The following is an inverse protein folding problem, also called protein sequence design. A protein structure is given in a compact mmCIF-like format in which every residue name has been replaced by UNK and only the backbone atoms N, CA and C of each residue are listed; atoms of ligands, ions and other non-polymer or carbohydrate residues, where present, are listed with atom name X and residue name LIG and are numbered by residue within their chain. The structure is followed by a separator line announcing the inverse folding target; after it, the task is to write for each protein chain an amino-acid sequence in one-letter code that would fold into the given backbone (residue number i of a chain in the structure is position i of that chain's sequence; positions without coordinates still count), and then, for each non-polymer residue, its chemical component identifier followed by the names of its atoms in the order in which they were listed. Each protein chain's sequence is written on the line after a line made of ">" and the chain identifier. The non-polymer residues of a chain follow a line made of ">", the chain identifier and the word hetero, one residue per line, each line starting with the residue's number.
data_IF_176859289298
#
_entry.id   IF_176859289298
#
_cell.length_a   1.000
_cell.length_b   1.000
_cell.length_c   1.000
_cell.angle_alpha   90.00
_cell.angle_beta   90.00
_cell.angle_gamma   90.00
#
_symmetry.space_group_name_H-M   'P 1'
#
loop_
_entity.id
_entity.type
_entity.pdbx_description
1 polymer ?
#
# COMPACT_ATOMS: atom_id res chain seq x y z
N UNK A 1 20.15 18.64 18.55
CA UNK A 1 18.91 17.44 18.75
C UNK A 1 18.45 17.28 20.03
N UNK A 2 17.35 18.35 20.75
CA UNK A 2 16.23 17.39 21.65
C UNK A 2 15.61 15.95 21.69
N UNK A 3 16.10 15.25 22.53
CA UNK A 3 15.51 13.77 22.97
C UNK A 3 14.09 14.30 23.06
N UNK A 4 12.93 13.36 22.27
CA UNK A 4 11.75 13.26 23.22
C UNK A 4 11.85 12.71 24.98
N UNK A 5 11.06 13.99 25.52
CA UNK A 5 11.11 13.13 27.13
C UNK A 5 10.75 11.50 27.42
N UNK A 6 10.38 11.29 28.44
CA UNK A 6 9.71 9.71 28.81
C UNK A 6 8.23 9.84 28.55
N UNK A 7 7.67 11.06 28.26
CA UNK A 7 6.22 11.14 28.43
C UNK A 7 5.92 11.33 26.94
N UNK A 8 6.68 12.26 26.28
CA UNK A 8 6.52 12.31 24.81
C UNK A 8 6.79 10.79 24.23
N UNK A 9 7.72 9.82 24.52
CA UNK A 9 7.96 8.99 23.89
C UNK A 9 6.91 7.85 24.54
N UNK A 10 5.92 8.15 25.45
CA UNK A 10 4.90 6.91 25.95
C UNK A 10 4.07 7.63 25.45
N UNK A 11 3.51 8.99 24.93
CA UNK A 11 2.52 9.60 24.39
C UNK A 11 2.42 9.02 22.98
N UNK A 12 3.62 8.14 22.19
CA UNK A 12 3.74 8.05 20.63
C UNK A 12 4.01 6.68 20.58
N UNK A 13 3.68 6.06 22.09
CA UNK A 13 4.05 4.34 21.88
C UNK A 13 2.73 3.79 21.08
N UNK A 14 3.41 3.05 20.11
CA UNK A 14 2.50 2.47 18.93
C UNK A 14 2.53 0.75 19.38
N UNK A 15 1.23 0.19 19.10
CA UNK A 15 1.21 -1.20 18.80
C UNK A 15 0.51 -1.26 17.50
N UNK A 16 1.20 -2.38 16.71
CA UNK A 16 1.19 -2.93 15.42
C UNK A 16 -0.86 -3.65 15.63
N UNK A 17 -1.28 -2.98 14.78
CA UNK A 17 -2.39 -3.61 14.63
C UNK A 17 -2.88 -3.61 12.92
N UNK A 18 -3.67 -5.13 12.32
CA UNK A 18 -3.59 -4.86 11.48
C UNK A 18 -5.27 -4.42 10.68
N UNK A 19 -5.25 -3.76 10.19
CA UNK A 19 -6.66 -3.37 9.50
C UNK A 19 -7.54 -4.76 9.22
N UNK A 20 -8.56 -4.55 10.03
CA UNK A 20 -9.65 -5.48 10.03
C UNK A 20 -11.00 -5.12 9.12
N UNK A 21 -11.13 -5.39 7.84
CA UNK A 21 -12.65 -5.45 6.71
C UNK A 21 -13.27 -6.56 6.89
N UNK A 22 -14.79 -6.17 7.18
CA UNK A 22 -15.71 -7.31 7.12
C UNK A 22 -15.99 -7.55 5.66
N UNK A 23 -16.43 -9.06 6.22
CA UNK A 23 -16.35 -9.62 4.88
C UNK A 23 -16.92 -9.81 3.88
N UNK A 24 -17.14 -8.93 2.60
CA UNK A 24 -18.09 -8.91 1.81
C UNK A 24 -19.30 -9.81 1.44
N UNK A 25 -20.69 -9.60 1.11
CA UNK A 25 -21.35 -10.77 0.55
C UNK A 25 -20.66 -10.61 -0.67
N UNK A 26 -21.25 -12.43 -0.98
CA UNK A 26 -20.67 -12.89 -2.82
C UNK A 26 -21.11 -11.99 -3.68
N UNK A 27 -22.00 -11.22 -3.63
CA UNK A 27 -22.79 -10.42 -4.32
C UNK A 27 -22.30 -9.06 -5.11
N UNK A 28 -21.63 -8.34 -3.97
CA UNK A 28 -21.33 -7.15 -3.64
C UNK A 28 -19.86 -7.57 -3.75
N UNK A 29 -18.99 -8.41 -3.82
CA UNK A 29 -17.75 -9.20 -3.78
C UNK A 29 -17.37 -9.29 -5.53
N UNK A 30 -18.75 -9.83 -6.08
CA UNK A 30 -18.37 -9.67 -7.95
C UNK A 30 -18.26 -8.13 -8.15
N UNK A 31 -19.62 -7.94 -7.93
CA UNK A 31 -19.39 -6.44 -7.86
C UNK A 31 -18.10 -5.44 -8.11
N UNK A 32 -17.76 -5.91 -7.34
CA UNK A 32 -16.38 -4.97 -6.78
C UNK A 32 -15.39 -5.64 -7.88
N UNK A 33 -15.39 -6.69 -7.76
CA UNK A 33 -14.17 -7.45 -8.70
C UNK A 33 -14.50 -7.09 -10.43
N UNK A 34 -15.70 -7.24 -10.64
CA UNK A 34 -15.84 -6.82 -12.36
C UNK A 34 -16.00 -5.40 -12.50
N UNK A 35 -16.11 -4.49 -11.58
CA UNK A 35 -15.94 -2.85 -11.02
C UNK A 35 -14.31 -2.46 -11.99
N UNK A 36 -13.58 -3.59 -10.81
CA UNK A 36 -12.03 -3.10 -10.81
C UNK A 36 -11.09 -3.50 -12.26
N UNK A 37 -12.16 -5.01 -12.77
CA UNK A 37 -11.55 -5.29 -14.36
C UNK A 37 -11.75 -4.26 -14.97
N UNK A 38 -13.32 -3.70 -14.84
CA UNK A 38 -13.18 -2.88 -16.33
C UNK A 38 -12.25 -1.52 -16.03
N UNK A 39 -12.26 -0.82 -14.63
CA UNK A 39 -11.39 -0.04 -14.72
C UNK A 39 -10.21 0.02 -14.78
N UNK A 40 -9.43 -0.98 -15.00
CA UNK A 40 -8.10 -1.19 -15.30
C UNK A 40 -8.25 -1.26 -16.48
N UNK A 41 -9.10 -1.98 -17.07
CA UNK A 41 -9.01 -2.03 -18.64
C UNK A 41 -9.12 -0.98 -19.04
N UNK A 42 -10.08 0.24 -18.46
CA UNK A 42 -10.17 1.80 -19.42
C UNK A 42 -9.17 2.58 -19.15
N UNK A 43 -8.30 2.82 -18.28
CA UNK A 43 -7.23 3.61 -17.91
C UNK A 43 -6.34 4.47 -19.07
N UNK A 44 -5.75 3.46 -19.93
CA UNK A 44 -5.22 4.20 -20.71
C UNK A 44 -5.49 4.24 -21.94
N UNK A 45 -7.21 4.43 -22.07
CA UNK A 45 -8.03 4.46 -23.42
C UNK A 45 -9.36 4.96 -22.68
N UNK A 46 -9.22 5.64 -22.10
CA UNK A 46 -10.72 6.45 -21.18
C UNK A 46 -11.98 6.48 -22.16
N UNK A 47 -13.03 5.62 -21.97
CA UNK A 47 -14.35 5.54 -22.33
C UNK A 47 -15.62 5.96 -21.27
N UNK A 48 -15.93 7.23 -21.50
CA UNK A 48 -16.98 7.79 -20.96
C UNK A 48 -17.97 6.70 -19.94
N UNK A 49 -18.43 5.67 -21.20
CA UNK A 49 -19.77 5.06 -20.78
C UNK A 49 -19.18 4.04 -19.66
N UNK A 50 -18.01 3.36 -19.67
CA UNK A 50 -17.07 2.19 -19.02
C UNK A 50 -16.86 2.97 -17.69
N UNK A 51 -16.84 4.49 -17.14
CA UNK A 51 -16.64 5.10 -16.46
C UNK A 51 -17.65 5.23 -15.58
N UNK A 52 -18.93 5.42 -16.46
CA UNK A 52 -20.45 5.94 -15.54
C UNK A 52 -20.92 3.91 -15.28
N UNK A 53 -20.20 2.82 -15.86
CA UNK A 53 -20.45 1.78 -15.74
C UNK A 53 -19.68 1.59 -14.35
N UNK A 54 -18.30 1.69 -14.22
CA UNK A 54 -17.57 1.56 -13.10
C UNK A 54 -18.23 1.89 -11.67
N UNK A 55 -18.42 3.16 -12.00
CA UNK A 55 -19.17 3.91 -10.97
C UNK A 55 -20.37 3.73 -10.41
N UNK A 56 -21.45 3.15 -11.29
CA UNK A 56 -22.61 2.88 -10.89
C UNK A 56 -22.25 0.96 -9.92
N UNK A 57 -21.36 0.57 -10.52
CA UNK A 57 -20.85 -0.55 -9.93
C UNK A 57 -20.25 -0.76 -8.41
N UNK A 58 -19.47 0.47 -8.07
CA UNK A 58 -19.30 0.59 -6.81
C UNK A 58 -20.11 1.31 -6.25
N UNK A 59 -20.87 2.31 -6.31
CA UNK A 59 -22.37 2.61 -5.80
C UNK A 59 -23.02 1.77 -4.97
N UNK A 60 -23.64 0.10 -5.96
CA UNK A 60 -24.30 -0.47 -5.66
C UNK A 60 -23.40 -1.42 -4.66
N UNK A 61 -22.57 -1.92 -4.66
CA UNK A 61 -21.43 -2.37 -4.02
C UNK A 61 -21.10 -2.10 -2.85
N UNK A 62 -20.82 -0.54 -2.41
CA UNK A 62 -20.95 0.09 -1.66
C UNK A 62 -22.14 0.47 -0.40
N UNK A 63 -23.00 0.17 -1.36
CA UNK A 63 -24.62 0.20 -1.02
C UNK A 63 -24.83 -0.88 0.16
N UNK A 64 -23.96 -2.30 -0.60
CA UNK A 64 -23.84 -3.44 0.14
C UNK A 64 -23.25 -3.46 1.17
N UNK A 65 -22.60 -2.96 2.06
CA UNK A 65 -21.72 -2.41 3.16
C UNK A 65 -20.14 -3.27 2.35
N UNK A 66 -19.31 -3.42 1.32
CA UNK A 66 -18.63 -3.40 0.18
C UNK A 66 -17.09 -2.07 0.68
N UNK A 67 -16.57 -2.64 2.04
CA UNK A 67 -15.73 -1.57 2.16
C UNK A 67 -14.90 -0.73 1.17
N UNK A 68 -13.55 -1.84 0.23
CA UNK A 68 -12.87 -1.45 -0.73
C UNK A 68 -13.92 -0.48 -2.06
N UNK A 69 -15.06 -0.94 -2.28
CA UNK A 69 -15.55 -0.39 -3.19
C UNK A 69 -15.86 1.07 -2.94
N UNK A 70 -16.27 1.31 -1.63
CA UNK A 70 -17.04 2.39 -1.13
C UNK A 70 -15.57 3.44 -1.12
N UNK A 71 -14.52 2.91 -0.47
CA UNK A 71 -13.30 3.91 -0.80
C UNK A 71 -12.88 4.08 -1.92
N UNK A 72 -13.14 3.21 -3.14
CA UNK A 72 -12.68 3.08 -4.72
C UNK A 72 -13.60 4.01 -4.94
N UNK A 73 -14.88 4.18 -4.79
CA UNK A 73 -15.85 5.40 -4.83
C UNK A 73 -15.34 7.01 -4.52
N UNK A 74 -15.20 6.80 -3.06
CA UNK A 74 -14.61 7.89 -2.66
C UNK A 74 -13.38 8.66 -3.23
N UNK A 75 -12.49 7.89 -3.84
CA UNK A 75 -11.75 8.80 -4.67
C UNK A 75 -11.72 8.82 -5.78
N UNK A 76 -12.73 8.44 -6.53
CA UNK A 76 -13.03 8.66 -7.85
C UNK A 76 -13.70 10.01 -8.02
N UNK A 77 -14.53 9.98 -6.94
CA UNK A 77 -15.56 11.55 -7.07
C UNK A 77 -14.57 12.42 -6.33
N UNK A 78 -13.54 11.94 -5.51
CA UNK A 78 -12.74 13.35 -5.03
C UNK A 78 -11.82 14.09 -6.18
N UNK A 79 -11.16 12.94 -7.03
CA UNK A 79 -10.46 13.02 -8.18
C UNK A 79 -10.79 13.54 -9.28
N UNK A 80 -12.81 13.87 -9.45
CA UNK A 80 -13.23 14.09 -10.59
C UNK A 80 -13.30 13.02 -11.47
N UNK A 81 -12.63 11.64 -11.27
CA UNK A 81 -12.88 10.65 -12.06
C UNK A 81 -14.26 10.53 -12.44
N UNK A 82 -15.29 10.35 -11.36
CA UNK A 82 -16.81 10.13 -10.91
C UNK A 82 -17.87 10.85 -10.65
N UNK A 83 -19.06 11.26 -11.60
CA UNK A 83 -19.51 11.91 -11.18
C UNK A 83 -20.54 12.48 -9.74
N UNK A 84 -20.36 13.38 -9.60
CA UNK A 84 -21.19 13.65 -7.89
C UNK A 84 -20.52 14.98 -7.16
N UNK A 85 -21.06 15.22 -5.83
CA UNK A 85 -20.50 15.67 -4.82
C UNK A 85 -19.88 15.78 -3.83
N UNK A 86 -19.12 17.07 -2.76
CA UNK A 86 -18.84 16.51 -1.80
C UNK A 86 -19.92 16.06 -0.41
N UNK A 87 -20.87 16.06 -0.97
CA UNK A 87 -22.10 15.54 -0.07
C UNK A 87 -22.03 14.02 0.29
N UNK A 88 -21.72 13.49 -1.13
CA UNK A 88 -21.62 12.09 -1.26
C UNK A 88 -20.84 11.35 -0.90
N UNK A 89 -19.74 12.12 -1.14
CA UNK A 89 -18.29 11.78 0.18
C UNK A 89 -18.09 11.67 0.96
N UNK A 90 -19.14 12.59 1.30
CA UNK A 90 -19.21 12.61 3.04
C UNK A 90 -20.15 11.48 3.42
N UNK A 91 -21.37 11.31 3.12
CA UNK A 91 -21.91 9.92 3.37
C UNK A 91 -21.51 9.03 3.42
N UNK A 92 -20.48 8.94 1.72
CA UNK A 92 -19.84 7.49 1.84
C UNK A 92 -19.06 6.97 3.01
N UNK A 93 -18.18 8.74 3.18
CA UNK A 93 -17.19 8.40 4.48
C UNK A 93 -17.83 8.06 6.00
N UNK A 94 -19.04 8.40 6.03
CA UNK A 94 -19.77 8.44 7.10
C UNK A 94 -20.20 6.32 7.20
N UNK A 95 -20.77 6.13 6.28
CA UNK A 95 -21.19 4.93 6.16
C UNK A 95 -19.54 4.17 6.64
N UNK A 96 -18.58 5.05 5.68
CA UNK A 96 -17.22 3.58 5.95
C UNK A 96 -17.07 3.75 7.49
N UNK A 97 -16.93 5.23 8.21
CA UNK A 97 -16.84 5.18 9.66
C UNK A 97 -17.49 3.73 10.16
N UNK A 98 -18.49 3.76 10.17
CA UNK A 98 -19.63 2.78 10.70
C UNK A 98 -19.14 0.69 10.74
N UNK A 99 -18.49 0.78 9.34
CA UNK A 99 -18.58 -0.47 9.01
C UNK A 99 -17.00 -0.91 9.43
N UNK A 100 -16.04 0.06 9.22
CA UNK A 100 -14.56 0.09 9.37
C UNK A 100 -14.10 1.57 9.51
N UNK A 101 -13.91 1.80 10.86
CA UNK A 101 -13.46 3.35 11.19
C UNK A 101 -11.92 3.49 11.05
N UNK A 102 -10.87 2.64 10.94
CA UNK A 102 -9.57 2.90 10.59
C UNK A 102 -9.51 3.66 8.90
N UNK A 103 -9.92 3.01 8.01
CA UNK A 103 -9.48 3.87 6.66
C UNK A 103 -10.62 4.78 6.44
N UNK A 104 -12.20 4.72 7.29
CA UNK A 104 -12.73 6.29 7.44
C UNK A 104 -11.96 7.54 8.13
N UNK A 105 -11.38 7.13 9.19
CA UNK A 105 -10.30 8.21 9.73
C UNK A 105 -9.50 8.66 8.98
N UNK A 106 -8.72 7.22 7.77
CA UNK A 106 -7.54 7.99 7.36
C UNK A 106 -8.41 9.25 5.94
N UNK A 107 -9.62 8.66 5.77
CA UNK A 107 -10.39 9.36 4.87
C UNK A 107 -10.33 10.82 5.32
N UNK A 108 -10.98 10.90 6.66
CA UNK A 108 -11.31 12.25 7.56
C UNK A 108 -10.23 12.79 7.09
N UNK A 109 -9.00 12.27 7.83
CA UNK A 109 -7.31 12.85 7.83
C UNK A 109 -7.32 13.58 6.85
N UNK A 110 -7.21 13.36 5.43
CA UNK A 110 -7.10 13.60 4.09
C UNK A 110 -7.93 14.66 4.07
N UNK A 111 -9.16 14.67 4.02
CA UNK A 111 -10.92 15.63 3.82
C UNK A 111 -10.03 17.08 4.97
N UNK A 112 -9.64 16.80 6.05
CA UNK A 112 -9.67 17.88 7.03
C UNK A 112 -8.25 18.06 6.56
N UNK A 113 -7.24 17.57 6.15
CA UNK A 113 -5.70 18.40 5.52
C UNK A 113 -5.95 19.39 4.42
N UNK A 114 -7.05 18.97 3.72
CA UNK A 114 -7.19 20.01 2.36
C UNK A 114 -8.20 20.50 2.31
N UNK A 115 -8.98 20.66 3.31
CA UNK A 115 -10.57 21.61 3.49
C UNK A 115 -11.08 20.80 2.26
N UNK A 116 -11.42 19.60 2.08
CA UNK A 116 -12.40 19.02 1.21
C UNK A 116 -13.70 19.06 1.48
N UNK A 117 -14.38 19.95 0.52
CA UNK A 117 -16.12 20.20 0.07
C UNK A 117 -16.26 21.26 1.44
N UNK A 118 -17.23 21.12 2.41
CA UNK A 118 -17.38 22.20 3.23
C UNK A 118 -16.66 22.06 4.51
N UNK A 119 -15.46 20.76 4.49
CA UNK A 119 -14.56 20.69 5.96
C UNK A 119 -13.52 22.01 5.91
N UNK A 120 -13.36 22.75 6.64
CA UNK A 120 -12.37 23.29 7.62
C UNK A 120 -10.88 22.70 7.17
N UNK A 121 -9.63 23.26 6.60
CA UNK A 121 -8.93 22.71 6.75
C UNK A 121 -8.28 22.87 8.28
N UNK A 122 -7.77 21.85 8.95
CA UNK A 122 -7.37 21.94 9.81
C UNK A 122 -5.88 20.55 9.90
N UNK A 123 -4.75 21.30 10.13
CA UNK A 123 -3.66 20.18 10.00
C UNK A 123 -3.58 19.69 11.41
N UNK A 124 -3.77 20.30 12.19
CA UNK A 124 -3.38 19.73 13.73
C UNK A 124 -4.42 18.18 13.75
N UNK A 125 -5.96 18.83 13.49
CA UNK A 125 -7.36 17.52 13.52
C UNK A 125 -6.48 16.45 12.70
N UNK A 126 -5.88 16.63 11.60
CA UNK A 126 -6.16 15.91 10.34
C UNK A 126 -4.56 14.62 11.03
N UNK A 127 -3.90 15.44 11.69
CA UNK A 127 -2.68 14.50 12.37
C UNK A 127 -3.35 13.56 13.56
N UNK A 128 -4.06 14.18 14.10
CA UNK A 128 -4.82 13.73 15.01
C UNK A 128 -5.65 12.18 14.51
N UNK A 129 -6.19 12.41 13.42
CA UNK A 129 -7.40 11.73 12.82
C UNK A 129 -6.17 10.20 11.77
N UNK A 130 -5.08 10.99 11.54
CA UNK A 130 -4.06 9.90 10.73
C UNK A 130 -3.86 8.74 11.73
N UNK A 131 -3.02 9.57 13.09
CA UNK A 131 -2.84 8.98 14.45
C UNK A 131 -4.03 8.12 14.63
N UNK A 132 -5.61 7.89 14.67
CA UNK A 132 -6.19 7.44 15.41
C UNK A 132 -6.32 6.33 14.54
N UNK A 133 -6.50 6.43 12.52
CA UNK A 133 -6.19 5.88 11.70
C UNK A 133 -5.35 4.65 11.77
N UNK A 134 -4.28 5.22 12.12
CA UNK A 134 -2.61 4.02 12.25
C UNK A 134 -3.01 3.06 13.03
N UNK A 135 -3.49 3.70 14.61
CA UNK A 135 -3.65 3.13 15.77
C UNK A 135 -4.85 1.55 16.03
N UNK A 136 -5.78 1.82 14.89
CA UNK A 136 -7.04 1.30 14.09
C UNK A 136 -6.46 0.25 13.15
N UNK A 137 -5.40 0.37 12.72
CA UNK A 137 -4.59 -0.67 11.64
C UNK A 137 -4.46 0.09 10.41
N UNK A 138 -4.41 0.95 9.60
CA UNK A 138 -5.21 1.39 8.56
C UNK A 138 -3.49 1.76 7.88
N UNK A 139 -2.55 0.76 7.30
CA UNK A 139 -1.42 0.64 6.27
C UNK A 139 -1.24 1.88 6.10
N UNK A 140 -2.29 2.68 4.91
CA UNK A 140 -1.82 4.09 4.71
C UNK A 140 -1.44 5.17 5.73
N UNK A 141 -2.65 5.33 6.71
CA UNK A 141 -1.77 5.77 8.01
C UNK A 141 -0.77 5.46 8.79
N UNK A 142 -0.29 4.71 9.10
CA UNK A 142 1.02 3.69 9.94
C UNK A 142 2.23 3.99 8.54
N UNK A 143 1.78 4.07 7.41
CA UNK A 143 2.97 4.50 6.75
C UNK A 143 3.12 6.03 6.92
N UNK A 144 1.91 7.16 6.97
CA UNK A 144 1.96 8.22 6.80
C UNK A 144 2.58 9.02 8.10
N UNK A 145 2.71 8.21 9.44
CA UNK A 145 2.59 8.54 10.98
C UNK A 145 4.13 8.09 10.74
N UNK A 146 4.61 7.07 10.42
CA UNK A 146 5.79 6.50 9.91
C UNK A 146 6.79 7.54 9.49
N UNK A 147 6.18 8.14 8.37
CA UNK A 147 7.17 9.24 7.42
C UNK A 147 6.99 10.90 8.04
N UNK A 148 6.30 11.26 9.25
CA UNK A 148 6.49 11.98 9.89
C UNK A 148 7.04 12.16 11.30
N UNK A 149 7.51 10.85 11.60
CA UNK A 149 8.54 10.50 12.73
C UNK A 149 9.96 10.49 12.39
N UNK A 150 9.79 10.85 10.68
CA UNK A 150 11.44 10.03 10.08
C UNK A 150 12.03 11.55 9.52
N UNK A 151 13.37 12.31 9.70
CA UNK A 151 14.48 11.61 10.25
C UNK A 151 14.42 11.32 11.64
N UNK A 152 15.23 10.65 12.08
CA UNK A 152 15.74 10.00 13.65
C UNK A 152 15.70 10.63 14.82
N UNK A 153 15.36 11.98 14.94
CA UNK A 153 15.51 12.78 16.27
C UNK A 153 13.89 12.93 17.20
N UNK A 154 12.62 12.39 16.28
CA UNK A 154 11.67 12.30 16.62
C UNK A 154 11.21 10.65 17.45
N UNK A 155 11.45 9.94 17.01
CA UNK A 155 10.70 8.56 17.74
C UNK A 155 11.30 7.05 16.48
N UNK A 156 12.72 7.14 16.22
CA UNK A 156 12.54 6.12 15.51
C UNK A 156 12.66 4.67 15.50
N UNK A 157 12.65 4.40 16.66
CA UNK A 157 12.11 2.67 16.89
C UNK A 157 10.27 2.76 16.28
N UNK A 158 9.71 3.97 16.71
CA UNK A 158 8.37 3.88 16.54
C UNK A 158 7.86 3.98 15.30
N UNK A 159 8.93 4.64 14.15
CA UNK A 159 9.03 4.89 13.06
C UNK A 159 8.51 3.63 12.49
N UNK A 160 10.02 2.99 12.71
CA UNK A 160 10.10 1.13 12.21
C UNK A 160 9.27 0.27 12.75
N UNK A 161 8.53 0.20 13.86
CA UNK A 161 7.52 -0.57 14.15
C UNK A 161 6.48 -0.02 13.29
N UNK A 162 6.05 1.22 13.05
CA UNK A 162 4.62 1.40 12.04
C UNK A 162 5.03 1.34 10.20
N UNK A 163 6.37 1.35 9.99
CA UNK A 163 6.68 0.52 8.94
C UNK A 163 6.54 -0.54 8.90
N UNK A 164 7.18 -1.31 9.50
CA UNK A 164 6.64 -2.81 9.75
C UNK A 164 5.82 -3.18 9.70
N UNK A 165 4.69 -2.81 10.79
CA UNK A 165 3.22 -3.22 10.86
C UNK A 165 2.42 -2.57 8.99
N UNK A 166 2.79 -1.53 8.58
CA UNK A 166 2.25 -1.31 7.02
C UNK A 166 3.07 -2.13 6.03
N UNK A 167 3.85 -2.53 5.98
CA UNK A 167 5.02 -3.79 5.06
C UNK A 167 4.22 -5.14 5.38
N UNK A 168 3.59 -5.26 6.13
CA UNK A 168 3.26 -6.48 6.89
C UNK A 168 1.47 -6.46 6.12
N UNK A 169 0.97 -5.58 6.25
CA UNK A 169 -0.75 -5.77 5.59
C UNK A 169 -0.47 -5.35 3.74
N UNK A 170 1.25 -5.45 3.62
CA UNK A 170 1.02 -4.92 2.11
C UNK A 170 1.13 -3.62 1.28
N UNK A 171 1.50 -3.06 2.19
CA UNK A 171 2.27 -1.38 1.75
C UNK A 171 3.80 -1.43 0.92
N UNK A 172 3.94 -1.49 -0.08
CA UNK A 172 4.94 -1.48 -0.69
C UNK A 172 5.87 0.00 -0.34
N UNK A 173 5.37 1.30 -0.04
CA UNK A 173 5.99 2.18 -0.24
C UNK A 173 6.84 1.76 1.34
N UNK A 174 5.96 1.41 2.13
CA UNK A 174 6.63 1.32 3.58
C UNK A 174 7.29 0.14 3.88
N UNK A 175 7.49 -1.03 3.16
CA UNK A 175 8.55 -2.03 3.49
C UNK A 175 9.93 -1.30 2.28
N UNK A 176 9.73 -0.71 1.40
CA UNK A 176 10.69 0.33 0.63
C UNK A 176 11.32 0.93 2.06
N UNK A 177 10.98 2.20 2.39
CA UNK A 177 11.02 3.20 3.68
C UNK A 177 11.99 2.37 4.93
N UNK A 178 11.08 1.44 5.11
CA UNK A 178 12.12 0.29 6.30
C UNK A 178 13.09 -0.03 5.62
N UNK A 179 13.30 -0.78 4.82
CA UNK A 179 14.30 -1.38 4.16
C UNK A 179 15.58 -0.31 4.49
N UNK A 180 15.10 1.14 3.65
CA UNK A 180 16.28 2.11 3.16
C UNK A 180 16.91 2.59 5.42
N UNK A 181 15.83 2.61 5.54
CA UNK A 181 15.67 2.99 7.29
C UNK A 181 17.10 1.60 7.69
N UNK A 182 16.84 0.91 7.95
CA UNK A 182 17.70 -0.45 8.72
C UNK A 182 18.93 -0.68 7.50
N UNK A 183 18.80 -0.43 6.47
CA UNK A 183 20.07 -0.35 6.06
C UNK A 183 21.15 0.38 5.96
N UNK A 184 20.59 2.03 6.58
CA UNK A 184 21.65 3.02 6.67
C UNK A 184 21.97 2.86 8.32
N UNK A 185 21.19 2.26 8.69
CA UNK A 185 21.77 1.76 10.33
C UNK A 185 22.20 0.37 10.19
N UNK A 186 23.20 -0.23 9.40
CA UNK A 186 23.35 -1.59 9.29
C UNK A 186 22.53 -2.45 9.92
N UNK A 187 21.69 -2.71 9.83
CA UNK A 187 20.85 -4.01 10.26
C UNK A 187 20.23 -4.55 9.07
N UNK A 188 21.49 -5.39 8.14
CA UNK A 188 20.85 -5.16 6.53
C UNK A 188 20.19 -6.99 6.69
N UNK A 189 19.91 -7.78 7.59
CA UNK A 189 19.61 -8.75 7.10
C UNK A 189 17.80 -7.99 7.62
N UNK A 190 17.80 -7.65 8.64
CA UNK A 190 15.80 -6.61 8.34
C UNK A 190 15.57 -6.58 7.16
N UNK A 191 16.79 -5.19 6.91
CA UNK A 191 16.62 -4.32 5.37
C UNK A 191 16.12 -5.41 4.64
N UNK A 192 16.84 -6.58 3.94
CA UNK A 192 16.65 -7.12 3.61
C UNK A 192 15.41 -7.95 3.21
N UNK A 193 14.14 -8.17 4.33
CA UNK A 193 13.48 -8.35 4.96
C UNK A 193 12.60 -7.87 4.21
N UNK A 194 12.73 -6.54 4.72
CA UNK A 194 11.36 -5.77 5.01
C UNK A 194 11.72 -4.98 3.36
N UNK A 195 12.60 -4.95 2.52
CA UNK A 195 12.46 -4.31 1.31
C UNK A 195 11.55 -5.85 0.48
N UNK A 196 12.19 -7.07 0.89
CA UNK A 196 11.30 -8.41 0.06
C UNK A 196 9.40 -8.55 0.43
N UNK A 197 9.46 -7.28 1.65
CA UNK A 197 7.85 -7.19 1.66
C UNK A 197 7.54 -6.05 0.76
N UNK A 198 8.22 -4.80 0.27
CA UNK A 198 7.76 -4.33 -0.32
C UNK A 198 7.74 -4.70 -1.67
N UNK A 199 8.69 -5.78 -2.03
CA UNK A 199 8.58 -6.37 -3.35
C UNK A 199 6.92 -7.26 -3.02
N UNK A 200 6.73 -7.73 -2.44
CA UNK A 200 5.62 -8.40 -2.48
C UNK A 200 4.52 -7.67 -2.65
N UNK A 201 4.39 -6.55 -2.10
CA UNK A 201 3.20 -5.43 -2.13
C UNK A 201 3.59 -4.50 -3.48
N UNK A 202 4.41 -4.88 -4.27
CA UNK A 202 4.58 -4.16 -5.70
C UNK A 202 5.29 -2.96 -5.76
N UNK A 203 6.51 -3.12 -4.71
CA UNK A 203 7.38 -1.39 -4.84
C UNK A 203 8.57 -2.26 -6.13
N UNK A 204 8.94 -1.25 -7.40
CA UNK A 204 9.69 -1.74 -7.89
C UNK A 204 10.99 -1.45 -7.66
N UNK A 205 10.67 -0.18 -6.54
CA UNK A 205 11.94 0.18 -5.54
C UNK A 205 12.97 -0.52 -4.97
N UNK A 206 12.03 -1.05 -4.27
CA UNK A 206 12.64 -1.95 -3.03
C UNK A 206 12.87 -3.46 -3.95
N UNK A 207 12.65 -3.62 -5.18
CA UNK A 207 13.53 -4.94 -6.04
C UNK A 207 14.47 -4.59 -6.36
N UNK A 208 14.90 -3.04 -6.63
CA UNK A 208 15.87 -2.76 -7.21
C UNK A 208 16.97 -2.48 -6.25
N UNK A 209 16.65 -2.56 -4.90
CA UNK A 209 17.41 -2.35 -4.40
C UNK A 209 18.22 -3.81 -3.56
N UNK A 210 17.22 -4.99 -3.67
CA UNK A 210 17.81 -6.00 -3.61
C UNK A 210 18.24 -6.74 -5.04
N UNK A 211 17.94 -6.04 -5.92
CA UNK A 211 18.74 -6.66 -7.19
C UNK A 211 20.50 -5.99 -6.79
N UNK A 212 20.36 -4.58 -6.76
CA UNK A 212 21.58 -4.17 -6.60
C UNK A 212 22.51 -4.40 -5.44
N UNK A 213 21.71 -5.26 -4.17
CA UNK A 213 22.26 -5.76 -2.99
C UNK A 213 22.87 -6.99 -3.13
N UNK A 214 22.37 -8.26 -4.06
CA UNK A 214 22.45 -9.34 -4.35
C UNK A 214 23.92 -9.15 -5.59
N UNK A 215 24.16 -8.21 -5.85
CA UNK A 215 25.25 -7.98 -6.97
C UNK A 215 27.05 -7.36 -5.99
N UNK A 216 26.41 -7.55 -4.64
CA UNK A 216 27.54 -7.25 -3.60
C UNK A 216 28.54 -5.78 -4.26
N UNK A 217 28.20 -4.62 -3.78
CA UNK A 217 28.66 -3.15 -4.18
C UNK A 217 29.97 -3.09 -3.13
N UNK A 218 30.28 -2.57 -3.23
CA UNK A 218 31.70 -1.81 -2.21
C UNK A 218 30.66 -1.66 -1.25
N UNK A 219 31.69 -2.26 0.28
CA UNK A 219 30.81 -0.99 1.32
C UNK A 219 30.74 0.15 1.35
N UNK A 220 32.09 0.87 0.96
CA UNK A 220 31.84 2.24 1.07
C UNK A 220 30.53 2.65 -0.11
N UNK A 221 29.86 2.14 -1.24
CA UNK A 221 28.38 2.06 -1.80
C UNK A 221 27.44 2.19 -0.79
N UNK A 222 27.11 3.04 0.11
CA UNK A 222 26.58 2.92 1.09
C UNK A 222 25.14 3.07 0.98
N UNK A 223 24.86 3.37 -0.33
CA UNK A 223 23.62 3.24 -0.61
C UNK A 223 22.80 1.60 -1.19
N UNK A 224 23.68 0.45 -1.05
CA UNK A 224 22.63 -0.55 -2.07
C UNK A 224 23.79 -1.96 -0.99
N UNK A 225 24.87 -1.43 -0.16
CA UNK A 225 25.43 -2.35 0.52
C UNK A 225 24.41 -3.05 1.78
N UNK A 226 24.14 -4.47 2.02
CA UNK A 226 23.73 -5.23 2.73
C UNK A 226 24.59 -6.15 2.95
N UNK A 227 25.98 -6.21 2.75
CA UNK A 227 26.63 -7.77 3.66
C UNK A 227 26.15 -9.03 3.08
N UNK A 228 25.07 -8.68 1.55
CA UNK A 228 24.67 -9.89 1.12
C UNK A 228 26.12 -10.79 0.47
N UNK A 229 26.17 -11.92 0.46
CA UNK A 229 26.56 -13.03 -0.75
C UNK A 229 26.36 -12.88 -2.13
N UNK A 230 27.54 -12.13 -2.99
CA UNK A 230 27.59 -12.48 -4.64
C UNK A 230 26.41 -13.51 -5.11
N UNK A 231 25.07 -12.92 -5.54
CA UNK A 231 23.94 -14.31 -6.18
C UNK A 231 23.56 -13.52 -7.48
N UNK A 232 24.09 -13.66 -8.75
CA UNK A 232 24.05 -13.02 -9.60
C UNK A 232 22.57 -13.78 -10.24
N UNK A 233 21.89 -14.78 -9.95
CA UNK A 233 20.69 -15.44 -10.18
C UNK A 233 19.46 -14.82 -9.40
N UNK A 234 19.60 -14.47 -7.90
CA UNK A 234 18.98 -13.68 -7.65
C UNK A 234 18.90 -12.23 -7.89
N UNK A 235 19.56 -11.31 -8.16
CA UNK A 235 20.02 -9.88 -8.47
C UNK A 235 19.42 -9.85 -9.80
N UNK A 236 19.51 -11.19 -11.11
CA UNK A 236 18.34 -11.64 -12.16
C UNK A 236 17.29 -11.43 -12.13
N UNK A 237 16.29 -11.93 -11.24
CA UNK A 237 14.60 -12.31 -10.44
C UNK A 237 14.73 -11.18 -9.87
N UNK A 238 15.05 -10.30 -9.33
CA UNK A 238 14.95 -9.24 -8.56
C UNK A 238 14.59 -8.15 -10.08
N UNK A 239 15.63 -8.18 -10.82
CA UNK A 239 15.64 -7.02 -11.97
C UNK A 239 14.99 -7.46 -12.70
N UNK A 240 13.78 -8.25 -13.00
CA UNK A 240 13.04 -9.29 -13.90
C UNK A 240 11.40 -8.68 -13.10
N UNK A 241 11.14 -9.06 -11.62
CA UNK A 241 10.44 -8.32 -10.97
C UNK A 241 10.43 -6.54 -10.76
N UNK A 242 11.33 -6.09 -10.55
CA UNK A 242 11.19 -4.72 -10.53
C UNK A 242 11.12 -4.43 -12.14
N UNK A 243 11.80 -4.46 -13.11
CA UNK A 243 11.01 -4.39 -14.59
C UNK A 243 9.40 -4.79 -14.94
N UNK A 244 8.91 -5.50 -14.18
CA UNK A 244 7.57 -5.95 -14.07
C UNK A 244 6.61 -4.74 -13.46
N UNK A 245 7.25 -4.86 -12.57
CA UNK A 245 6.44 -4.20 -11.40
C UNK A 245 6.47 -2.39 -12.15
N UNK A 246 7.77 -1.80 -12.38
CA UNK A 246 7.73 -0.59 -13.24
C UNK A 246 6.66 -0.58 -14.61
N UNK A 247 7.08 -1.17 -15.13
CA UNK A 247 6.24 -1.53 -16.57
C UNK A 247 4.46 -1.36 -16.67
N UNK A 248 4.17 -1.72 -15.46
CA UNK A 248 2.75 -2.13 -15.44
C UNK A 248 2.64 -1.33 -13.79
N UNK A 249 3.25 -0.07 -13.57
CA UNK A 249 2.67 0.46 -12.15
C UNK A 249 1.58 1.02 -12.37
N UNK A 250 1.25 1.44 -13.80
CA UNK A 250 -0.20 2.20 -13.74
C UNK A 250 -1.86 1.39 -13.31
N UNK A 251 -1.33 0.12 -13.28
CA UNK A 251 -2.28 -1.16 -12.72
C UNK A 251 -2.14 -1.40 -11.31
N UNK A 252 -1.01 -0.91 -10.37
CA UNK A 252 -0.80 -1.43 -9.24
C UNK A 252 -0.34 -2.84 -9.41
N UNK A 253 0.57 -3.77 -9.88
CA UNK A 253 0.46 -4.83 -10.04
C UNK A 253 1.02 -5.12 -8.52
N UNK A 254 1.00 -6.69 -7.70
CA UNK A 254 1.62 -7.13 -6.86
C UNK A 254 2.48 -8.29 -7.01
N UNK A 255 3.38 -8.93 -5.77
CA UNK A 255 4.12 -10.21 -6.20
C UNK A 255 4.06 -10.96 -5.24
N UNK A 256 2.48 -11.46 -4.88
CA UNK A 256 2.49 -12.08 -3.58
C UNK A 256 3.45 -13.42 -3.52
N UNK A 257 3.44 -14.19 -4.36
CA UNK A 257 4.32 -15.22 -4.85
C UNK A 257 6.29 -15.38 -4.84
N UNK A 258 6.27 -13.85 -4.57
CA UNK A 258 7.72 -13.42 -4.56
C UNK A 258 8.91 -14.59 -4.01
N UNK A 259 8.34 -14.99 -2.52
CA UNK A 259 9.46 -16.19 -2.04
C UNK A 259 8.85 -17.43 -2.06
N UNK A 260 8.15 -17.73 -3.37
CA UNK A 260 8.04 -19.22 -4.35
C UNK A 260 9.24 -18.55 -5.63
N UNK A 261 9.70 -17.27 -6.15
CA UNK A 261 10.12 -17.14 -7.34
C UNK A 261 11.53 -16.38 -6.75
N UNK A 262 12.04 -16.11 -5.65
CA UNK A 262 13.36 -15.87 -4.76
C UNK A 262 13.55 -15.71 -3.86
N UNK A 263 13.19 -16.77 -3.06
CA UNK A 263 12.92 -16.92 -1.61
C UNK A 263 14.50 -16.35 -0.74
N UNK A 264 14.12 -15.67 0.35
CA UNK A 264 15.76 -15.00 0.87
C UNK A 264 16.73 -15.80 1.62
N UNK A 265 17.86 -15.60 1.05
CA UNK A 265 18.76 -16.67 1.24
C UNK A 265 18.32 -16.92 3.26
N UNK A 266 18.82 -18.26 4.18
CA UNK A 266 19.97 -19.02 3.19
C UNK A 266 19.43 -19.97 2.24
N UNK A 267 17.74 -19.87 1.93
CA UNK A 267 16.97 -20.75 0.94
C UNK A 267 18.04 -21.02 -0.31
N UNK A 268 17.53 -22.01 -0.90
CA UNK A 268 17.98 -22.12 -2.56
C UNK A 268 16.87 -21.94 -3.06
N UNK A 269 17.19 -21.15 -4.34
CA UNK A 269 16.66 -20.68 -5.32
C UNK A 269 15.58 -22.02 -6.28
N UNK A 270 13.83 -21.54 -6.14
CA UNK A 270 13.05 -22.66 -6.75
C UNK A 270 13.03 -22.61 -8.21
N UNK A 271 12.56 -23.56 -9.16
CA UNK A 271 12.71 -23.80 -10.46
C UNK A 271 11.32 -22.62 -10.86
N UNK A 272 11.90 -21.63 -11.96
CA UNK A 272 11.19 -20.48 -11.93
C UNK A 272 11.07 -20.49 -13.89
N UNK A 273 9.61 -19.96 -13.83
CA UNK A 273 9.45 -20.16 -15.63
C UNK A 273 9.31 -18.44 -16.06
N UNK A 274 10.11 -17.62 -15.45
CA UNK A 274 9.67 -16.11 -15.89
C UNK A 274 8.25 -15.58 -15.62
N UNK A 275 7.37 -16.15 -15.39
CA UNK A 275 5.76 -15.71 -15.06
C UNK A 275 5.72 -14.95 -13.90
N UNK A 276 4.65 -14.03 -13.79
CA UNK A 276 4.05 -13.52 -12.56
C UNK A 276 2.62 -14.11 -12.36
N UNK A 277 2.16 -14.66 -11.58
CA UNK A 277 0.80 -14.65 -11.50
C UNK A 277 -0.22 -13.86 -11.85
N UNK A 278 0.19 -12.34 -11.10
CA UNK A 278 -1.07 -11.20 -11.38
C UNK A 278 -0.81 -10.96 -12.86
N UNK A 279 0.21 -11.07 -13.96
CA UNK A 279 0.19 -10.80 -14.97
C UNK A 279 -0.49 -11.96 -16.08
N UNK A 280 -0.47 -13.51 -15.24
CA UNK A 280 -1.41 -14.48 -16.00
C UNK A 280 -3.06 -14.11 -15.91
N UNK A 281 -3.11 -13.96 -14.76
CA UNK A 281 -4.15 -13.57 -14.22
C UNK A 281 -5.01 -12.27 -15.04
N UNK A 282 -4.29 -11.02 -15.23
CA UNK A 282 -4.92 -10.24 -15.54
C UNK A 282 -4.46 -9.87 -17.44
N UNK A 283 -4.00 -10.65 -18.19
CA UNK A 283 -3.94 -11.39 -19.44
C UNK A 283 -5.26 -12.25 -19.83
N UNK A 284 -5.88 -13.14 -18.77
CA UNK A 284 -6.79 -13.74 -18.67
C UNK A 284 -8.20 -13.36 -18.82
N UNK A 285 -9.27 -14.66 -18.90
CA UNK A 285 -10.54 -14.20 -18.90
C UNK A 285 -10.98 -13.27 -17.42
N UNK A 286 -11.88 -12.32 -17.58
CA UNK A 286 -12.17 -11.30 -16.52
C UNK A 286 -13.13 -11.82 -16.05
N UNK A 287 -13.12 -11.44 -14.70
CA UNK A 287 -14.36 -12.31 -13.36
C UNK A 287 -15.75 -11.71 -14.48
N UNK A 288 -16.88 -12.75 -13.88
CA UNK A 288 -17.90 -12.86 -14.92
C UNK A 288 -18.62 -11.84 -14.78
N UNK A 289 -19.53 -11.12 -15.33
CA UNK A 289 -20.69 -9.91 -15.53
C UNK A 289 -21.82 -9.86 -14.16
N UNK A 290 -22.14 -9.32 -13.38
CA UNK A 290 -22.50 -10.01 -12.29
C UNK A 290 -24.32 -9.40 -13.53
N UNK A 291 -25.24 -10.15 -12.62
CA UNK A 291 -26.53 -9.99 -13.21
C UNK A 291 -27.33 -8.21 -13.08
N UNK A 292 -27.67 -8.41 -13.65
CA UNK A 292 -28.33 -6.95 -13.23
C UNK A 292 -29.61 -6.56 -12.17
#
# INVERSE_FOLDING_TARGET
>A
MSTLSPKQQEALAFRCVHQQLPTPTPEAEQLFLYARHLQKNNLLRRKPDVTRQVQRLYRIAAAHGHVKANINLQNGLTDGDFAGGFREVLALNDKLMDLSPAPGYYNLAYYTSRGYGNIKRDRELALRYFRKAADLGNPEAQFHVAELLNPYDKAPEISRQMYRCAAEQGHGQAGNGLGNDLAVNKRYAEAVEAFQLGVKAGNSTAAGFLEKGFKTPPPDDGMYYMALKLDPERSRRYQQIGKFLYNYSYLQPTVEEVDQIVPLPPAPLPPWDGGFRWLKAFRGPGPAQPSE
#
